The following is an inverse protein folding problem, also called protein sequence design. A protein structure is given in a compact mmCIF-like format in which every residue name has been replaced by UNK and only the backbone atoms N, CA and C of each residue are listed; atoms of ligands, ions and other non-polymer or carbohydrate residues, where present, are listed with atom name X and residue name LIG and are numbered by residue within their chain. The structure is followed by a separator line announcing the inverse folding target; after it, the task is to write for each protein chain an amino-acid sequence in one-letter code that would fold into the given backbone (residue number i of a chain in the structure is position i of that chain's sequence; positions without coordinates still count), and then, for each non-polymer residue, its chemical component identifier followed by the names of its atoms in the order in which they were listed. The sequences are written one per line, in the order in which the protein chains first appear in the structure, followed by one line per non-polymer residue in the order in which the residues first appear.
data_IF_228077862642
#
_entry.id   IF_228077862642
#
_cell.length_a   1.000
_cell.length_b   1.000
_cell.length_c   1.000
_cell.angle_alpha   90.00
_cell.angle_beta   90.00
_cell.angle_gamma   90.00
#
_symmetry.space_group_name_H-M   'P 1'
#
loop_
_entity.id
_entity.type
_entity.pdbx_description
1 polymer ?
#
# COMPACT_ATOMS: atom_id res chain seq x y z
N UNK A 1 26.41 7.49 -10.86
CA UNK A 1 26.52 7.68 -9.60
C UNK A 1 25.20 8.57 -9.27
N UNK A 2 24.54 9.46 -10.27
CA UNK A 2 23.35 10.53 -10.32
C UNK A 2 22.10 9.95 -10.60
N UNK A 3 21.79 8.93 -11.40
CA UNK A 3 20.91 8.37 -12.18
C UNK A 3 19.92 8.50 -10.75
N UNK A 4 19.59 8.29 -9.78
CA UNK A 4 18.23 7.96 -8.75
C UNK A 4 17.84 9.76 -8.83
N UNK A 5 18.33 10.94 -9.64
CA UNK A 5 17.37 12.07 -9.88
C UNK A 5 16.45 11.99 -10.82
N UNK A 6 15.35 12.90 -10.59
CA UNK A 6 14.64 13.00 -11.72
C UNK A 6 14.09 12.00 -12.55
N UNK A 7 13.59 10.78 -11.92
CA UNK A 7 13.18 9.17 -12.63
C UNK A 7 14.29 8.87 -13.61
N UNK A 8 15.63 9.44 -14.06
CA UNK A 8 16.47 9.00 -14.80
C UNK A 8 17.35 6.99 -14.42
N UNK A 9 16.67 6.85 -13.53
CA UNK A 9 16.93 5.19 -13.27
C UNK A 9 15.85 4.60 -13.52
N UNK A 10 14.49 4.97 -13.22
CA UNK A 10 13.30 4.60 -13.88
C UNK A 10 13.11 4.31 -15.52
N UNK A 11 13.87 5.61 -16.27
CA UNK A 11 13.49 5.74 -17.55
C UNK A 11 14.82 4.36 -18.12
N UNK A 12 15.75 4.36 -17.44
CA UNK A 12 17.06 3.15 -17.81
C UNK A 12 16.20 1.70 -17.53
N UNK A 13 15.70 1.59 -16.26
CA UNK A 13 14.78 0.21 -16.09
C UNK A 13 13.74 0.09 -16.64
N UNK A 14 12.93 1.02 -17.09
CA UNK A 14 11.55 0.82 -18.06
C UNK A 14 12.63 0.27 -19.23
N UNK A 15 13.38 1.16 -20.20
CA UNK A 15 13.97 0.36 -21.60
C UNK A 15 14.54 -0.77 -20.98
N UNK A 16 15.14 -1.19 -20.33
CA UNK A 16 16.13 -2.52 -19.69
C UNK A 16 14.71 -3.62 -20.34
N UNK A 17 13.87 -3.11 -19.11
CA UNK A 17 12.63 -4.34 -19.09
C UNK A 17 12.02 -4.63 -20.63
N UNK A 18 11.90 -3.30 -21.35
CA UNK A 18 11.13 -3.28 -22.68
C UNK A 18 12.20 -4.16 -23.66
N UNK A 19 13.52 -3.68 -23.70
CA UNK A 19 14.46 -4.61 -24.43
C UNK A 19 14.89 -6.12 -23.89
N UNK A 20 14.46 -6.45 -22.35
CA UNK A 20 14.30 -8.31 -22.01
C UNK A 20 13.07 -8.07 -22.91
N UNK A 21 11.76 -8.04 -23.05
CA UNK A 21 10.73 -8.60 -23.43
C UNK A 21 10.80 -8.51 -24.91
N UNK A 22 11.28 -7.91 -25.47
CA UNK A 22 11.68 -7.90 -27.37
C UNK A 22 12.88 -8.88 -27.89
N UNK A 23 13.38 -9.21 -26.85
CA UNK A 23 14.94 -10.32 -26.80
C UNK A 23 13.62 -11.89 -26.36
N UNK A 24 12.84 -12.25 -25.24
CA UNK A 24 12.23 -12.74 -24.97
C UNK A 24 11.33 -13.49 -26.31
N UNK A 25 10.59 -12.35 -27.03
CA UNK A 25 9.61 -12.67 -27.72
C UNK A 25 10.30 -12.81 -29.03
N UNK A 26 11.58 -12.66 -29.43
CA UNK A 26 12.54 -13.15 -30.20
C UNK A 26 13.07 -14.53 -30.12
N UNK A 27 12.95 -14.93 -28.70
CA UNK A 27 13.42 -16.58 -28.73
C UNK A 27 12.20 -17.39 -28.38
N UNK A 28 12.86 -18.73 -28.40
CA UNK A 28 11.91 -20.24 -28.35
C UNK A 28 10.93 -20.01 -27.33
N UNK A 29 11.09 -19.21 -25.91
CA UNK A 29 10.02 -18.69 -25.03
C UNK A 29 8.85 -18.49 -25.50
N UNK A 30 8.76 -17.53 -26.34
CA UNK A 30 7.69 -16.98 -27.07
C UNK A 30 6.30 -17.97 -28.04
N UNK A 31 6.97 -19.57 -28.08
CA UNK A 31 5.66 -20.17 -28.06
C UNK A 31 5.71 -21.34 -27.07
N UNK A 32 6.27 -20.97 -25.32
CA UNK A 32 5.62 -21.58 -24.54
C UNK A 32 4.96 -20.91 -23.61
N UNK A 33 5.27 -19.38 -23.97
CA UNK A 33 4.53 -18.51 -22.98
C UNK A 33 3.90 -17.14 -23.33
N UNK A 34 2.71 -16.78 -23.20
CA UNK A 34 2.24 -15.60 -23.49
C UNK A 34 3.06 -14.32 -22.31
N UNK A 35 3.51 -13.58 -22.95
CA UNK A 35 5.11 -12.79 -22.46
C UNK A 35 4.55 -11.02 -22.61
N UNK A 36 4.03 -10.40 -21.35
CA UNK A 36 3.55 -9.40 -21.47
C UNK A 36 3.99 -8.59 -19.84
N UNK A 37 3.72 -7.08 -20.00
CA UNK A 37 4.04 -6.38 -18.92
C UNK A 37 3.26 -6.25 -18.24
N UNK A 38 3.65 -5.85 -16.55
CA UNK A 38 2.69 -5.49 -15.68
C UNK A 38 3.50 -4.72 -14.88
N UNK A 39 2.85 -4.18 -13.62
CA UNK A 39 3.13 -3.33 -13.69
C UNK A 39 3.58 -4.09 -11.44
N UNK A 40 4.83 -3.71 -11.00
CA UNK A 40 5.19 -4.16 -9.46
C UNK A 40 4.46 -3.46 -8.52
N UNK A 41 3.74 -3.63 -7.61
CA UNK A 41 3.16 -2.88 -6.63
C UNK A 41 2.00 -1.99 -7.34
N UNK A 42 1.59 -2.18 -8.59
CA UNK A 42 0.61 -1.08 -9.10
C UNK A 42 1.43 0.14 -9.57
N UNK A 43 2.88 0.25 -9.68
CA UNK A 43 3.58 1.51 -9.44
C UNK A 43 4.57 1.37 -11.18
N UNK A 44 3.88 2.51 -12.36
CA UNK A 44 4.21 2.69 -12.96
C UNK A 44 5.47 3.22 -13.08
N UNK A 45 6.72 3.22 -11.79
CA UNK A 45 7.87 3.46 -12.01
C UNK A 45 8.53 2.23 -12.04
N UNK A 46 7.99 0.97 -12.08
CA UNK A 46 8.74 -0.85 -11.46
C UNK A 46 7.70 -0.86 -12.61
N UNK A 47 7.66 -1.19 -14.22
CA UNK A 47 7.37 -2.48 -14.89
C UNK A 47 8.02 -3.61 -14.89
N UNK A 48 7.97 -4.71 -15.38
CA UNK A 48 8.68 -5.79 -15.21
C UNK A 48 7.78 -7.02 -17.19
N UNK A 49 8.35 -7.73 -16.37
CA UNK A 49 7.70 -8.94 -17.77
C UNK A 49 7.26 -9.86 -17.05
N UNK A 50 6.51 -10.40 -17.39
CA UNK A 50 5.54 -11.29 -17.17
C UNK A 50 5.72 -12.95 -18.21
N UNK A 51 5.67 -13.81 -17.72
CA UNK A 51 5.99 -15.46 -18.97
C UNK A 51 4.71 -15.70 -18.20
N UNK A 52 3.20 -16.22 -18.90
CA UNK A 52 2.27 -17.03 -18.39
C UNK A 52 2.41 -18.16 -19.18
N UNK A 53 2.56 -19.50 -19.17
CA UNK A 53 2.12 -20.62 -19.88
C UNK A 53 1.06 -20.90 -20.73
N UNK A 54 1.18 -20.66 -22.31
CA UNK A 54 -0.47 -20.66 -23.18
C UNK A 54 -1.12 -21.94 -23.31
N UNK A 55 -0.36 -23.24 -22.86
CA UNK A 55 -1.18 -24.48 -22.71
C UNK A 55 -1.06 -25.34 -21.80
N UNK A 56 -1.57 -26.55 -21.96
CA UNK A 56 -1.72 -27.32 -20.72
C UNK A 56 -0.43 -28.03 -20.29
N UNK A 57 0.95 -27.77 -20.01
CA UNK A 57 1.88 -27.51 -19.03
C UNK A 57 1.43 -27.98 -17.80
N UNK A 58 2.50 -28.48 -17.11
CA UNK A 58 2.54 -28.98 -15.53
C UNK A 58 2.17 -27.15 -15.19
N UNK A 59 3.06 -26.21 -15.50
CA UNK A 59 3.18 -24.83 -15.23
C UNK A 59 1.55 -24.36 -15.29
N UNK A 60 1.30 -23.86 -16.55
CA UNK A 60 -0.56 -23.61 -16.41
C UNK A 60 -1.34 -24.62 -15.31
N UNK A 61 -1.40 -25.82 -15.41
CA UNK A 61 -2.19 -26.54 -14.26
C UNK A 61 -1.81 -26.06 -12.82
N UNK A 62 -0.85 -25.45 -12.63
CA UNK A 62 -0.48 -25.31 -11.12
C UNK A 62 -0.24 -23.68 -11.10
N UNK A 63 -1.22 -23.31 -12.46
CA UNK A 63 -1.20 -21.59 -12.09
C UNK A 63 -0.15 -20.58 -12.18
N UNK A 64 1.30 -20.95 -12.60
CA UNK A 64 2.42 -20.75 -11.93
C UNK A 64 2.63 -19.68 -13.17
N UNK A 65 3.11 -18.38 -12.58
CA UNK A 65 3.97 -17.30 -13.58
C UNK A 65 4.69 -17.11 -13.08
N UNK A 66 5.73 -16.75 -14.24
CA UNK A 66 7.05 -16.29 -14.25
C UNK A 66 7.19 -14.88 -13.92
N UNK A 67 7.31 -14.23 -12.83
CA UNK A 67 7.70 -12.43 -13.06
C UNK A 67 9.23 -12.05 -13.32
N UNK A 68 9.82 -11.93 -14.34
CA UNK A 68 11.21 -11.06 -14.44
C UNK A 68 11.26 -9.57 -13.95
N UNK A 69 11.64 -9.75 -12.50
CA UNK A 69 11.79 -8.37 -12.20
C UNK A 69 13.77 -7.65 -12.17
N UNK A 70 14.11 -6.79 -12.60
CA UNK A 70 15.21 -5.64 -12.45
C UNK A 70 15.21 -5.61 -11.52
N UNK A 71 16.85 -5.65 -11.21
CA UNK A 71 17.07 -5.32 -9.66
C UNK A 71 18.94 -4.98 -10.35
N UNK A 72 19.04 -4.07 -9.70
CA UNK A 72 21.00 -3.21 -9.27
C UNK A 72 21.25 -3.93 -8.31
N UNK A 73 22.42 -4.35 -8.12
CA UNK A 73 23.71 -4.30 -7.12
C UNK A 73 23.74 -2.91 -6.41
N UNK A 74 23.84 -3.78 -4.66
CA UNK A 74 23.33 -3.08 -3.30
C UNK A 74 24.39 -1.73 -3.83
N UNK A 75 25.62 -1.85 -4.05
CA UNK A 75 26.58 -0.79 -3.82
C UNK A 75 26.51 0.12 -5.23
N UNK A 76 25.89 0.02 -6.30
CA UNK A 76 25.68 0.85 -7.21
C UNK A 76 25.15 1.91 -7.20
N UNK A 77 24.38 2.44 -5.96
CA UNK A 77 23.85 3.72 -5.76
C UNK A 77 23.73 3.98 -3.80
N UNK A 78 24.39 5.07 -3.65
CA UNK A 78 24.49 4.78 -1.85
C UNK A 78 23.70 5.32 -1.51
N UNK A 79 22.80 4.25 -0.49
CA UNK A 79 21.51 3.97 0.13
C UNK A 79 21.44 4.86 0.93
N UNK A 80 22.79 5.66 1.65
CA UNK A 80 21.86 6.65 2.43
C UNK A 80 21.46 7.85 2.02
N UNK A 81 21.85 7.98 0.61
CA UNK A 81 21.59 9.55 0.12
C UNK A 81 20.02 9.13 -0.47
N UNK A 82 19.12 8.21 -0.67
CA UNK A 82 18.27 8.14 -0.86
C UNK A 82 17.00 7.55 0.44
N UNK A 83 17.48 8.19 1.45
CA UNK A 83 16.79 8.18 2.60
C UNK A 83 15.20 8.50 2.35
N UNK A 84 14.71 8.34 3.18
CA UNK A 84 12.88 9.17 3.69
C UNK A 84 12.86 10.73 3.42
N UNK A 85 13.68 11.35 4.07
CA UNK A 85 13.92 13.00 4.27
C UNK A 85 14.46 13.68 3.26
N UNK A 86 15.00 12.87 2.06
CA UNK A 86 15.86 13.32 0.86
C UNK A 86 14.68 13.79 0.20
N UNK A 87 14.90 14.99 -1.20
CA UNK A 87 14.26 14.87 -2.65
C UNK A 87 15.20 14.83 -3.40
N UNK A 88 14.62 13.58 -4.20
CA UNK A 88 15.18 13.48 -5.52
C UNK A 88 14.08 13.38 -6.93
N UNK A 89 12.93 14.08 -6.87
CA UNK A 89 12.20 14.97 -7.51
C UNK A 89 12.10 16.10 -7.52
N UNK A 90 12.83 17.04 -8.42
CA UNK A 90 13.36 18.31 -8.16
C UNK A 90 11.49 19.22 -8.48
N UNK A 91 11.26 20.23 -7.75
CA UNK A 91 10.19 21.03 -8.56
C UNK A 91 10.37 21.70 -9.80
N UNK A 92 11.48 22.12 -10.04
CA UNK A 92 12.07 22.66 -11.69
C UNK A 92 11.96 21.33 -12.56
N UNK A 93 12.20 20.24 -12.12
CA UNK A 93 12.10 19.11 -13.38
C UNK A 93 10.55 18.69 -13.49
N UNK A 94 9.62 19.00 -12.56
CA UNK A 94 8.49 18.87 -12.54
C UNK A 94 7.38 19.85 -13.27
N UNK A 95 8.21 21.04 -12.93
CA UNK A 95 7.62 22.13 -13.93
C UNK A 95 8.03 22.64 -15.16
N UNK A 96 8.92 21.73 -15.51
CA UNK A 96 9.79 22.11 -17.15
C UNK A 96 10.83 23.24 -17.01
N UNK A 97 10.71 23.63 -15.62
CA UNK A 97 11.65 25.31 -15.95
C UNK A 97 12.79 25.15 -15.23
N UNK A 98 13.62 26.03 -16.11
CA UNK A 98 15.06 25.72 -15.31
C UNK A 98 14.93 26.72 -13.94
N UNK A 99 14.14 27.61 -13.46
CA UNK A 99 14.02 28.11 -12.28
C UNK A 99 13.98 27.23 -11.33
N UNK A 100 14.78 27.51 -10.28
CA UNK A 100 14.87 26.77 -8.75
C UNK A 100 14.37 27.19 -7.87
N UNK A 101 13.86 28.82 -7.64
CA UNK A 101 14.11 29.16 -6.74
C UNK A 101 12.51 29.66 -6.39
N UNK A 102 11.63 29.25 -7.10
CA UNK A 102 10.53 29.60 -6.56
C UNK A 102 9.21 28.47 -6.08
N UNK A 103 9.67 27.06 -5.78
CA UNK A 103 8.62 26.28 -4.88
C UNK A 103 9.88 25.34 -3.52
N UNK A 104 9.22 25.42 -2.34
CA UNK A 104 9.77 24.73 -1.42
C UNK A 104 10.07 23.26 -1.71
N UNK A 105 11.32 22.43 -2.18
CA UNK A 105 11.70 21.12 -2.51
C UNK A 105 10.78 19.95 -0.56
N UNK A 106 9.96 19.27 -1.25
CA UNK A 106 9.39 18.37 -0.46
C UNK A 106 10.20 17.08 -0.65
N UNK A 107 10.56 16.11 0.89
CA UNK A 107 10.99 14.64 0.58
C UNK A 107 10.30 14.00 -0.54
N UNK A 108 10.74 12.94 -0.99
CA UNK A 108 10.33 11.55 -2.36
C UNK A 108 10.34 10.45 -1.51
N UNK A 109 9.53 10.17 -0.24
CA UNK A 109 9.73 8.96 0.20
C UNK A 109 9.51 7.62 -0.51
N UNK A 110 8.50 7.29 -1.03
CA UNK A 110 8.43 6.34 -1.94
C UNK A 110 8.73 6.08 -3.03
N UNK A 111 9.44 7.68 -3.53
CA UNK A 111 10.03 7.62 -4.80
C UNK A 111 11.15 7.03 -4.79
N UNK A 112 11.84 7.65 -3.22
CA UNK A 112 13.27 6.56 -2.87
C UNK A 112 13.22 5.19 -2.60
N UNK A 113 12.27 5.00 -1.72
CA UNK A 113 11.90 3.73 -1.17
C UNK A 113 11.89 2.36 -2.79
N UNK A 114 11.12 3.32 -3.76
CA UNK A 114 11.13 2.22 -4.90
C UNK A 114 12.31 2.40 -5.47
N UNK A 115 13.22 2.94 -5.74
CA UNK A 115 14.84 2.75 -6.22
C UNK A 115 15.36 1.89 -5.06
N UNK A 116 15.38 1.67 -3.73
CA UNK A 116 15.99 1.17 -2.81
C UNK A 116 15.65 -0.20 -2.43
N UNK A 117 14.15 -0.48 -3.00
CA UNK A 117 13.56 -1.72 -2.85
C UNK A 117 14.44 -2.82 -4.37
N UNK A 118 14.70 -2.28 -5.11
CA UNK A 118 15.39 -2.83 -6.37
C UNK A 118 16.96 -3.11 -6.21
N UNK A 119 17.69 -2.51 -5.23
CA UNK A 119 18.49 -2.86 -4.93
C UNK A 119 19.17 -3.85 -3.60
N UNK A 120 17.44 -4.33 -2.92
CA UNK A 120 17.60 -5.08 -1.83
C UNK A 120 16.86 -6.39 -2.00
N UNK A 121 16.35 -6.44 -3.13
CA UNK A 121 15.98 -7.92 -3.54
C UNK A 121 16.38 -9.22 -3.43
N UNK A 122 17.62 -9.25 -3.37
CA UNK A 122 18.41 -10.53 -2.96
C UNK A 122 18.95 -10.25 -1.03
N UNK A 123 19.31 -9.10 -0.59
CA UNK A 123 19.49 -8.70 0.67
C UNK A 123 18.36 -9.16 1.25
N UNK A 124 16.91 -8.72 1.15
CA UNK A 124 15.77 -9.14 2.08
C UNK A 124 15.59 -10.94 1.87
N UNK A 125 15.76 -11.20 0.70
CA UNK A 125 15.76 -12.76 0.17
C UNK A 125 16.62 -13.52 1.17
N UNK A 126 18.01 -13.12 1.43
CA UNK A 126 19.04 -13.92 2.05
C UNK A 126 18.51 -13.45 3.80
N UNK A 127 17.78 -12.67 3.97
CA UNK A 127 17.48 -12.49 5.23
C UNK A 127 16.11 -13.04 5.93
N UNK A 128 15.60 -13.81 4.58
CA UNK A 128 14.29 -14.29 4.91
C UNK A 128 14.38 -15.90 4.87
N UNK A 129 15.54 -16.35 4.11
CA UNK A 129 16.05 -17.65 4.38
C UNK A 129 16.96 -18.11 5.30
N UNK A 130 17.71 -16.65 5.80
CA UNK A 130 18.08 -17.09 7.36
C UNK A 130 17.02 -17.32 8.81
N UNK A 131 16.55 -16.65 8.51
CA UNK A 131 15.02 -16.46 9.29
C UNK A 131 14.37 -17.90 9.07
N UNK A 132 14.43 -18.83 8.07
CA UNK A 132 13.54 -19.91 7.96
C UNK A 132 15.02 -21.09 8.39
N UNK A 133 16.23 -21.18 8.17
CA UNK A 133 17.05 -21.86 8.72
C UNK A 133 16.37 -21.59 10.27
N UNK A 134 16.77 -20.59 11.01
CA UNK A 134 16.55 -20.14 12.55
C UNK A 134 15.42 -20.68 13.30
N UNK A 135 14.24 -20.64 12.60
CA UNK A 135 12.87 -21.14 12.58
C UNK A 135 12.17 -21.77 11.17
N UNK A 136 12.20 -23.45 12.10
CA UNK A 136 11.99 -24.52 10.38
C UNK A 136 10.56 -24.21 10.29
N UNK A 137 9.64 -24.26 10.79
CA UNK A 137 8.26 -23.66 10.41
C UNK A 137 8.24 -22.32 10.41
N UNK A 138 8.68 -21.52 10.13
CA UNK A 138 8.64 -19.89 9.04
C UNK A 138 8.32 -20.11 8.04
N UNK A 139 8.86 -20.63 6.87
CA UNK A 139 8.33 -21.07 5.29
C UNK A 139 6.38 -21.51 5.28
N UNK A 140 5.98 -22.13 6.53
CA UNK A 140 4.82 -22.87 6.42
C UNK A 140 4.26 -21.67 6.96
N UNK A 141 4.55 -21.33 8.31
CA UNK A 141 3.51 -19.92 8.37
C UNK A 141 3.70 -18.92 7.70
N UNK A 142 4.56 -18.56 6.80
CA UNK A 142 4.43 -17.26 5.60
C UNK A 142 3.74 -17.92 4.58
N UNK A 143 3.72 -19.40 4.89
CA UNK A 143 2.57 -19.44 3.55
C UNK A 143 1.29 -19.63 3.89
N UNK A 144 0.77 -19.57 5.23
CA UNK A 144 -0.37 -19.47 6.15
C UNK A 144 -1.04 -18.29 5.63
N UNK A 145 0.50 -17.20 5.90
CA UNK A 145 0.03 -15.53 6.01
C UNK A 145 -0.40 -15.14 4.81
N UNK A 146 0.05 -15.76 3.48
CA UNK A 146 0.26 -15.53 2.37
C UNK A 146 -1.41 -16.21 1.91
N UNK A 147 -1.80 -17.14 1.95
CA UNK A 147 -3.13 -17.60 1.59
C UNK A 147 -3.94 -16.87 2.21
N UNK A 148 -3.95 -16.59 3.63
CA UNK A 148 -4.72 -15.85 4.37
C UNK A 148 -5.21 -14.66 3.93
N UNK A 149 -4.10 -13.72 3.67
CA UNK A 149 -4.43 -12.03 2.88
C UNK A 149 -4.57 -12.52 1.40
N UNK A 150 -4.48 -13.48 0.50
CA UNK A 150 -4.77 -13.85 -0.71
C UNK A 150 -6.54 -13.84 -0.83
N UNK A 151 -6.92 -14.27 0.66
CA UNK A 151 -8.48 -14.81 0.57
C UNK A 151 -9.33 -13.57 0.71
N UNK A 152 -8.33 -12.34 1.46
CA UNK A 152 -9.05 -11.24 2.13
C UNK A 152 -9.08 -10.38 1.06
N UNK A 153 -7.96 -10.47 0.21
CA UNK A 153 -7.86 -9.44 -1.12
C UNK A 153 -8.84 -9.33 -1.92
N UNK A 154 -9.48 -8.17 -2.16
CA UNK A 154 -10.62 -7.62 -3.17
C UNK A 154 -9.81 -7.59 -4.42
N UNK A 155 -10.05 -8.67 -5.80
CA UNK A 155 -9.83 -9.12 -7.05
C UNK A 155 -10.71 -8.00 -7.73
N UNK A 156 -11.86 -8.42 -8.01
CA UNK A 156 -13.31 -8.22 -8.70
C UNK A 156 -13.91 -7.76 -7.90
N UNK A 157 -14.96 -6.67 -8.65
CA UNK A 157 -16.11 -6.30 -8.49
C UNK A 157 -17.25 -6.90 -9.53
N UNK A 158 -17.87 -8.32 -9.82
CA UNK A 158 -18.54 -8.56 -10.83
C UNK A 158 -17.41 -9.26 -11.67
N UNK A 159 -17.88 -8.58 -12.56
CA UNK A 159 -17.32 -8.93 -13.80
C UNK A 159 -15.75 -7.73 -14.35
N UNK A 160 -15.64 -6.61 -13.17
CA UNK A 160 -14.55 -5.96 -13.46
C UNK A 160 -13.64 -6.30 -12.36
N UNK A 161 -12.08 -6.53 -12.82
CA UNK A 161 -11.06 -6.47 -11.98
C UNK A 161 -10.47 -5.44 -11.81
N UNK A 162 -9.76 -5.31 -10.18
CA UNK A 162 -9.76 -4.34 -9.30
C UNK A 162 -8.42 -4.28 -9.61
N UNK A 163 -7.60 -3.30 -9.39
CA UNK A 163 -5.87 -2.84 -9.46
C UNK A 163 -6.13 -3.96 -8.06
N UNK A 164 -4.57 -4.41 -8.37
CA UNK A 164 -3.82 -5.34 -6.55
C UNK A 164 -3.72 -3.98 -5.89
N UNK A 165 -4.25 -4.55 -4.23
CA UNK A 165 -3.24 -4.07 -3.54
C UNK A 165 -1.51 -3.42 -3.28
N UNK A 166 -1.48 -3.25 -2.39
CA UNK A 166 0.27 -2.66 -2.28
C UNK A 166 0.57 -3.45 -0.71
N UNK A 167 -0.35 -3.48 -0.18
CA UNK A 167 0.07 -4.76 0.47
C UNK A 167 -0.04 -5.86 0.78
N UNK A 168 1.28 -6.71 0.70
CA UNK A 168 1.51 -8.34 -0.11
C UNK A 168 2.09 -9.17 0.79
N UNK A 169 1.90 -10.04 0.56
CA UNK A 169 2.43 -11.44 1.31
C UNK A 169 3.82 -11.38 1.36
N UNK A 170 4.86 -10.57 0.65
CA UNK A 170 5.97 -10.12 1.05
C UNK A 170 6.28 -9.28 2.76
N UNK A 171 5.04 -8.27 2.35
CA UNK A 171 5.30 -7.24 3.55
C UNK A 171 4.40 -8.20 4.97
N UNK A 172 3.84 -9.14 5.04
CA UNK A 172 3.51 -9.86 6.00
C UNK A 172 4.52 -10.46 6.44
N UNK A 173 5.44 -11.43 5.28
CA UNK A 173 6.26 -12.33 5.77
C UNK A 173 7.51 -11.48 6.78
N UNK A 174 7.60 -10.16 6.34
CA UNK A 174 8.28 -9.29 6.57
C UNK A 174 8.30 -8.86 8.31
N UNK A 175 6.83 -9.05 8.42
CA UNK A 175 6.72 -9.07 9.43
C UNK A 175 6.67 -9.77 10.66
N UNK A 176 6.12 -11.02 10.04
CA UNK A 176 6.24 -12.85 10.67
C UNK A 176 7.98 -12.70 11.46
N UNK A 177 9.04 -11.89 10.39
CA UNK A 177 10.42 -12.55 10.22
C UNK A 177 10.96 -11.34 11.09
N UNK A 178 9.81 -10.32 11.70
CA UNK A 178 10.11 -9.19 12.65
C UNK A 178 9.65 -9.80 13.79
N UNK A 179 8.63 -10.69 14.02
CA UNK A 179 7.89 -11.07 15.41
C UNK A 179 9.15 -12.14 15.69
N UNK A 180 9.72 -12.90 14.74
CA UNK A 180 10.59 -13.97 15.26
C UNK A 180 12.03 -13.74 15.72
N UNK A 181 12.17 -12.66 14.92
CA UNK A 181 14.08 -12.28 15.06
C UNK A 181 14.19 -10.65 15.83
N UNK A 182 13.53 -9.88 15.62
CA UNK A 182 13.89 -8.91 16.55
C UNK A 182 13.32 -8.69 17.83
N UNK A 183 14.36 -8.48 18.58
CA UNK A 183 14.70 -8.06 19.87
C UNK A 183 13.62 -7.08 20.79
N UNK A 184 13.52 -5.99 19.72
CA UNK A 184 12.36 -5.14 20.31
C UNK A 184 10.79 -5.68 20.02
N UNK A 185 10.33 -7.24 19.13
CA UNK A 185 8.91 -7.40 19.22
C UNK A 185 8.02 -7.84 20.65
N UNK A 186 9.02 -8.01 21.78
CA UNK A 186 8.22 -7.74 23.18
C UNK A 186 8.14 -6.99 23.50
N UNK A 187 8.18 -5.80 23.09
CA UNK A 187 7.75 -4.28 23.77
C UNK A 187 6.18 -3.93 23.32
N UNK A 188 5.34 -3.95 22.27
CA UNK A 188 4.15 -3.56 21.82
C UNK A 188 3.22 -4.62 22.40
N UNK A 189 3.14 -5.93 22.29
CA UNK A 189 2.17 -6.69 22.97
C UNK A 189 2.52 -7.76 23.67
N UNK A 190 4.04 -7.77 24.07
CA UNK A 190 4.74 -9.27 24.60
C UNK A 190 4.55 -9.94 23.43
N UNK A 191 4.69 -10.17 21.90
CA UNK A 191 4.83 -10.60 20.73
C UNK A 191 6.08 -10.64 20.21
N UNK A 192 7.23 -11.64 20.97
CA UNK A 192 8.20 -12.04 20.74
C UNK A 192 7.63 -13.80 20.52
N UNK A 193 7.59 -13.86 19.11
CA UNK A 193 7.41 -15.47 18.49
C UNK A 193 8.42 -16.23 18.59
N UNK A 194 8.64 -17.49 19.16
CA UNK A 194 9.74 -18.67 19.43
C UNK A 194 9.71 -19.16 18.20
N UNK A 195 10.98 -19.16 17.97
CA UNK A 195 11.67 -20.55 17.39
C UNK A 195 11.39 -22.31 17.17
N UNK A 196 11.10 -22.21 18.24
CA UNK A 196 10.22 -23.34 18.80
C UNK A 196 8.57 -23.85 18.62
N UNK A 197 8.37 -22.67 18.10
CA UNK A 197 6.54 -22.70 18.31
C UNK A 197 6.19 -23.84 16.60
N UNK A 198 5.34 -24.01 16.40
CA UNK A 198 4.63 -24.82 15.03
C UNK A 198 4.04 -23.55 14.13
N UNK A 199 4.02 -24.05 13.09
CA UNK A 199 3.51 -22.75 12.02
C UNK A 199 1.85 -22.23 12.06
N UNK A 200 1.47 -23.49 13.04
CA UNK A 200 -0.22 -22.76 13.57
C UNK A 200 -0.58 -21.78 14.71
N UNK A 201 0.87 -22.20 15.46
CA UNK A 201 1.40 -21.23 16.45
C UNK A 201 2.03 -19.71 16.32
N UNK A 202 2.77 -19.95 15.29
CA UNK A 202 3.40 -18.38 14.29
C UNK A 202 2.32 -17.89 13.79
N UNK A 203 1.43 -18.58 13.06
CA UNK A 203 0.43 -18.31 12.71
C UNK A 203 -0.19 -17.10 13.12
N UNK A 204 -0.99 -17.80 13.83
CA UNK A 204 -1.46 -17.11 15.21
C UNK A 204 -1.58 -16.20 16.45
N UNK A 205 -0.32 -16.09 16.20
CA UNK A 205 0.56 -15.14 16.79
C UNK A 205 0.34 -13.61 15.93
N UNK A 206 1.23 -14.10 14.63
CA UNK A 206 1.19 -13.02 14.02
C UNK A 206 -0.17 -12.44 13.55
N UNK A 207 -1.18 -13.03 13.35
CA UNK A 207 -2.50 -12.82 13.36
C UNK A 207 -3.43 -11.93 14.83
N UNK A 208 -2.99 -11.82 16.11
CA UNK A 208 -2.97 -11.26 17.22
C UNK A 208 -2.02 -10.20 17.49
N UNK A 209 -0.88 -9.88 16.50
CA UNK A 209 -0.20 -8.95 16.64
C UNK A 209 -0.56 -8.18 15.40
N UNK A 210 -1.07 -8.59 14.29
CA UNK A 210 -1.77 -7.77 12.91
C UNK A 210 -2.68 -7.25 13.86
N UNK A 211 -4.16 -7.94 14.50
CA UNK A 211 -5.29 -7.63 14.94
C UNK A 211 -4.90 -6.28 16.60
N UNK A 212 -4.08 -6.14 16.90
CA UNK A 212 -3.77 -5.53 17.97
C UNK A 212 -2.98 -3.78 17.35
N UNK A 213 -2.10 -4.59 16.42
CA UNK A 213 -1.24 -3.33 16.31
C UNK A 213 -1.91 -1.94 14.92
N UNK A 214 -1.56 -0.99 15.97
CA UNK A 214 -1.92 0.21 15.01
C UNK A 214 -0.79 0.40 14.06
N UNK A 215 -0.42 0.56 12.60
CA UNK A 215 0.43 0.68 11.38
C UNK A 215 0.50 1.52 11.50
N UNK A 216 -0.81 2.73 11.81
CA UNK A 216 -0.24 4.73 11.41
C UNK A 216 0.82 5.01 12.32
N UNK A 217 0.00 4.38 13.81
CA UNK A 217 1.01 5.03 15.20
C UNK A 217 2.43 4.43 15.48
N UNK A 218 2.28 3.15 15.20
CA UNK A 218 3.18 2.01 15.76
C UNK A 218 4.25 2.00 14.41
N UNK A 219 5.39 2.52 14.65
CA UNK A 219 6.94 2.47 13.26
C UNK A 219 7.14 1.04 13.73
N UNK A 220 7.56 0.39 12.90
CA UNK A 220 8.51 -0.45 13.49
C UNK A 220 10.03 -0.89 12.92
N UNK A 221 10.95 -1.26 13.33
CA UNK A 221 12.14 -1.30 12.46
C UNK A 221 12.56 -2.97 13.31
N UNK A 222 13.97 -3.43 12.13
CA UNK A 222 14.41 -4.39 12.82
C UNK A 222 15.91 -3.61 13.10
N UNK A 223 16.23 -4.55 14.04
CA UNK A 223 17.45 -3.70 14.86
C UNK A 223 17.27 -2.61 15.40
N UNK A 224 18.33 -1.83 15.82
CA UNK A 224 18.37 0.20 16.34
C UNK A 224 19.36 0.83 15.69
N UNK A 225 19.69 0.36 13.78
CA UNK A 225 20.40 1.06 13.32
C UNK A 225 19.50 1.98 12.78
N UNK A 226 18.26 2.08 12.37
CA UNK A 226 17.77 3.01 11.80
C UNK A 226 17.32 4.62 12.57
N UNK A 227 17.66 5.30 11.50
CA UNK A 227 17.15 6.72 12.38
C UNK A 227 15.51 6.46 12.10
N UNK A 228 15.24 6.49 13.59
CA UNK A 228 13.39 6.58 13.43
C UNK A 228 12.94 7.95 13.41
N UNK A 229 13.66 9.10 13.43
CA UNK A 229 13.28 10.56 13.58
C UNK A 229 12.72 10.76 12.37
N UNK A 230 14.02 10.19 11.22
CA UNK A 230 13.56 9.99 9.79
C UNK A 230 12.40 9.70 9.33
N UNK A 231 12.94 8.30 9.29
CA UNK A 231 11.39 7.66 9.13
C UNK A 231 10.08 7.37 9.24
N UNK A 232 10.11 7.96 11.12
CA UNK A 232 8.45 8.47 11.48
C UNK A 232 8.29 9.67 11.58
N UNK A 233 9.08 10.31 11.08
CA UNK A 233 8.02 11.36 10.57
C UNK A 233 7.55 12.06 8.83
N UNK A 234 7.72 10.47 8.58
CA UNK A 234 6.60 10.15 6.86
C UNK A 234 5.13 10.19 7.16
N UNK A 235 4.52 10.25 6.40
CA UNK A 235 3.45 10.10 6.25
C UNK A 235 2.97 8.39 6.18
N UNK A 236 2.42 7.67 7.09
CA UNK A 236 1.82 6.26 7.09
C UNK A 236 2.60 5.78 7.49
N UNK A 237 2.53 4.27 7.27
CA UNK A 237 3.19 2.87 8.11
C UNK A 237 4.33 3.18 7.66
N UNK A 238 5.41 2.83 8.88
CA UNK A 238 6.56 2.15 8.86
C UNK A 238 7.13 1.37 9.28
N UNK A 239 7.65 0.38 8.60
CA UNK A 239 8.42 -0.80 8.31
C UNK A 239 9.77 -1.09 8.11
N UNK A 240 10.76 -0.62 9.03
CA UNK A 240 12.38 -0.10 8.09
C UNK A 240 12.89 -1.53 8.45
N UNK A 241 13.44 -1.93 7.26
CA UNK A 241 13.73 -3.61 7.29
C UNK A 241 15.26 -3.71 7.96
N UNK A 242 15.81 -4.86 7.78
CA UNK A 242 17.04 -5.41 8.76
C UNK A 242 17.79 -4.67 7.88
N UNK A 243 18.27 -4.00 6.54
CA UNK A 243 19.20 -3.01 6.13
C UNK A 243 19.32 -1.58 7.34
N UNK A 244 18.00 -1.55 7.29
CA UNK A 244 17.99 0.27 8.13
C UNK A 244 17.94 1.27 6.99
N UNK A 245 17.37 0.66 5.50
CA UNK A 245 17.19 1.65 4.81
C UNK A 245 16.44 1.92 4.07
N UNK A 246 15.09 1.02 4.13
CA UNK A 246 13.96 0.65 3.26
C UNK A 246 12.65 1.11 4.44
N UNK A 247 11.68 1.81 3.85
CA UNK A 247 10.09 1.01 4.56
C UNK A 247 9.68 0.41 4.02
N UNK A 248 9.52 -0.58 4.24
CA UNK A 248 8.90 -2.26 3.24
C UNK A 248 7.49 -1.34 3.24
N UNK A 249 6.74 -0.85 3.81
CA UNK A 249 5.56 -0.26 4.19
C UNK A 249 5.18 0.75 3.07
N UNK A 250 6.33 1.34 1.96
CA UNK A 250 6.31 2.36 1.70
C UNK A 250 5.15 2.42 0.37
N UNK A 251 4.50 3.28 0.44
CA UNK A 251 3.37 3.19 -1.00
C UNK A 251 2.47 2.48 -0.40
N UNK A 252 2.05 1.49 0.72
CA UNK A 252 1.09 1.22 1.41
C UNK A 252 -0.12 2.08 1.64
N UNK A 253 -1.48 2.24 1.39
CA UNK A 253 -2.12 3.07 1.65
C UNK A 253 -2.73 2.87 3.10
N UNK A 254 -3.03 3.75 4.01
CA UNK A 254 -3.74 3.61 5.43
C UNK A 254 -4.87 3.01 5.23
N UNK A 255 -5.48 2.94 4.57
CA UNK A 255 -7.10 2.15 4.69
C UNK A 255 -6.78 0.64 4.33
N UNK A 256 -5.44 0.05 3.63
CA UNK A 256 -5.29 -1.48 3.41
C UNK A 256 -4.69 -1.77 4.54
N UNK A 257 -4.08 -1.14 5.72
CA UNK A 257 -3.83 -1.39 6.95
C UNK A 257 -4.79 -1.95 7.51
N UNK A 258 -6.17 -0.25 7.79
CA UNK A 258 -6.89 -0.44 8.45
C UNK A 258 -7.65 -1.98 7.93
N UNK A 259 -8.08 -2.13 7.10
CA UNK A 259 -8.85 -3.33 6.45
C UNK A 259 -7.99 -4.39 6.65
N UNK A 260 -6.72 -4.66 6.85
CA UNK A 260 -5.81 -5.59 7.47
C UNK A 260 -6.34 -5.94 8.88
N UNK A 261 -5.67 -5.32 9.37
CA UNK A 261 -6.16 -5.28 11.10
C UNK A 261 -7.66 -5.64 11.65
N UNK A 262 -8.45 -5.00 10.77
CA UNK A 262 -10.47 -5.70 11.04
C UNK A 262 -10.19 -7.26 10.85
N UNK A 263 -9.57 -7.14 9.72
CA UNK A 263 -9.60 -9.13 9.10
C UNK A 263 -8.82 -10.06 9.63
N UNK A 264 -7.96 -9.31 10.77
CA UNK A 264 -6.98 -10.16 11.73
C UNK A 264 -7.91 -9.86 12.92
N UNK A 265 -8.41 -9.12 13.53
CA UNK A 265 -9.65 -9.11 14.50
C UNK A 265 -10.19 -10.10 14.35
N UNK A 266 -11.16 -10.23 13.02
CA UNK A 266 -12.17 -11.56 12.99
C UNK A 266 -11.55 -12.56 13.03
N UNK A 267 -10.34 -12.90 12.76
CA UNK A 267 -9.46 -14.04 12.67
C UNK A 267 -9.01 -14.30 13.77
N UNK A 268 -8.39 -13.44 14.91
CA UNK A 268 -8.49 -13.68 15.91
C UNK A 268 -9.43 -14.48 17.22
N UNK A 269 -10.28 -13.85 16.89
CA UNK A 269 -11.59 -14.09 17.61
C UNK A 269 -11.94 -15.59 16.82
N UNK A 270 -12.06 -16.09 15.66
CA UNK A 270 -12.09 -16.77 15.15
C UNK A 270 -11.10 -18.47 15.98
N UNK A 271 -10.19 -18.21 15.49
CA UNK A 271 -8.82 -18.85 16.67
C UNK A 271 -8.77 -18.93 17.92
N UNK A 272 -9.55 -17.94 18.61
CA UNK A 272 -9.64 -18.26 19.76
C UNK A 272 -10.59 -19.37 20.41
N UNK A 273 -12.18 -19.02 19.22
CA UNK A 273 -13.35 -19.98 19.57
C UNK A 273 -12.71 -21.68 19.48
N UNK A 274 -12.99 -21.66 21.17
CA UNK A 274 -12.50 -23.77 20.39
C UNK A 274 -13.87 -24.53 20.28
N UNK A 275 -14.86 -23.95 20.00
CA UNK A 275 -16.33 -24.97 19.74
C UNK A 275 -16.27 -25.04 18.63
N UNK A 276 -15.25 -24.69 17.47
CA UNK A 276 -15.91 -25.08 15.72
C UNK A 276 -14.44 -25.32 15.42
N UNK A 277 -14.36 -25.65 14.28
CA UNK A 277 -13.47 -25.85 13.65
C UNK A 277 -13.56 -24.53 11.99
N UNK A 278 -12.80 -23.61 12.64
CA UNK A 278 -12.74 -22.19 11.61
C UNK A 278 -12.10 -22.39 10.51
N UNK A 279 -11.26 -23.67 10.34
CA UNK A 279 -10.32 -23.62 8.83
C UNK A 279 -11.18 -23.26 7.72
N UNK A 280 -12.19 -23.53 7.15
CA UNK A 280 -12.67 -23.32 6.15
C UNK A 280 -13.07 -21.53 6.00
N UNK A 281 -13.69 -21.40 7.33
CA UNK A 281 -13.97 -19.66 7.04
C UNK A 281 -12.54 -18.99 7.24
N UNK A 282 -11.43 -19.30 7.64
CA UNK A 282 -9.93 -18.95 7.91
C UNK A 282 -9.67 -18.82 5.86
N UNK A 283 -9.43 -20.01 5.57
CA UNK A 283 -8.68 -19.97 4.73
C UNK A 283 -9.53 -20.53 3.17
N UNK A 284 -10.31 -20.82 3.26
CA UNK A 284 -11.34 -21.11 1.68
C UNK A 284 -12.54 -20.43 1.43
N UNK A 285 -13.05 -19.04 2.51
CA UNK A 285 -13.67 -18.00 2.12
C UNK A 285 -13.54 -16.94 0.84
N UNK A 286 -13.94 -18.00 -0.39
CA UNK A 286 -13.57 -17.00 -1.38
C UNK A 286 -14.77 -16.10 -1.46
N UNK A 287 -16.32 -16.11 -0.95
CA UNK A 287 -16.71 -14.83 -0.71
C UNK A 287 -16.00 -13.47 -0.13
N UNK A 288 -15.26 -13.55 0.21
CA UNK A 288 -14.19 -12.39 1.33
C UNK A 288 -13.50 -11.66 0.16
N UNK A 289 -13.25 -12.87 -1.13
CA UNK A 289 -12.64 -11.84 -2.24
C UNK A 289 -13.67 -10.87 -3.13
N UNK A 290 -14.79 -11.07 -2.74
CA UNK A 290 -15.69 -9.74 -3.41
C UNK A 290 -16.07 -8.65 -2.70
N UNK A 291 -15.82 -7.83 -3.20
CA UNK A 291 -16.83 -6.64 -2.51
C UNK A 291 -17.88 -6.82 -2.00
N UNK A 292 -18.91 -6.82 -2.43
CA UNK A 292 -20.39 -7.15 -2.05
C UNK A 292 -20.49 -7.99 -1.06
N UNK A 293 -19.19 -8.72 -0.46
CA UNK A 293 -20.14 -9.49 0.68
C UNK A 293 -18.72 -9.43 1.80
N UNK A 294 -18.02 -8.30 1.03
CA UNK A 294 -17.35 -7.54 2.39
C UNK A 294 -17.47 -6.16 3.02
N UNK A 295 -18.25 -5.33 2.90
CA UNK A 295 -18.55 -4.28 3.26
C UNK A 295 -19.84 -3.84 3.26
N UNK A 296 -20.53 -3.25 4.40
CA UNK A 296 -21.89 -2.82 4.60
C UNK A 296 -22.42 -1.73 3.58
N UNK A 297 -22.01 -1.02 3.22
CA UNK A 297 -22.11 -0.19 2.00
C UNK A 297 -21.12 -0.48 1.17
N UNK A 298 -21.40 -0.14 -0.27
CA UNK A 298 -20.43 -0.21 -1.93
C UNK A 298 -20.94 0.99 -2.31
N UNK A 299 -20.26 2.13 -2.74
CA UNK A 299 -20.29 2.86 -3.59
C UNK A 299 -19.45 2.64 -4.71
N UNK A 300 -20.00 3.17 -6.11
CA UNK A 300 -19.67 3.56 -7.51
C UNK A 300 -19.28 4.47 -7.81
N UNK A 301 -17.90 4.91 -7.66
CA UNK A 301 -17.62 6.26 -8.39
C UNK A 301 -16.67 6.33 -9.87
N UNK A 302 -17.34 7.08 -10.32
CA UNK A 302 -17.17 7.71 -12.04
C UNK A 302 -16.42 8.64 -11.71
N UNK A 303 -15.18 8.87 -11.94
CA UNK A 303 -14.34 10.00 -12.26
C UNK A 303 -13.83 10.12 -13.25
N UNK A 304 -14.16 11.39 -13.68
CA UNK A 304 -13.00 11.93 -14.74
C UNK A 304 -11.88 13.00 -14.18
N UNK A 305 -10.61 11.66 -14.81
CA UNK A 305 -9.38 12.14 -14.50
C UNK A 305 -8.83 13.17 -14.69
N UNK A 306 -9.55 14.08 -15.92
CA UNK A 306 -8.29 15.11 -16.64
C UNK A 306 -8.28 16.19 -15.74
N UNK A 307 -8.61 16.49 -14.98
CA UNK A 307 -8.31 17.64 -14.16
C UNK A 307 -6.76 16.93 -13.23
N UNK A 308 -6.53 15.82 -13.14
CA UNK A 308 -5.72 14.89 -12.78
C UNK A 308 -4.59 14.70 -13.78
N UNK A 309 -4.65 14.83 -14.60
CA UNK A 309 -3.90 14.08 -15.36
C UNK A 309 -3.77 16.00 -16.98
N UNK A 310 -4.65 16.77 -16.72
CA UNK A 310 -3.88 18.07 -17.43
C UNK A 310 -3.00 18.45 -16.86
N UNK A 311 -2.28 18.35 -15.63
CA UNK A 311 -1.48 18.41 -14.79
C UNK A 311 0.03 17.92 -15.66
N UNK A 312 -0.04 17.04 -16.52
CA UNK A 312 1.19 16.55 -17.32
C UNK A 312 1.18 17.67 -18.19
N UNK A 313 0.33 18.56 -18.90
CA UNK A 313 0.41 18.83 -20.14
C UNK A 313 0.38 20.59 -20.26
N UNK A 314 1.26 21.50 -19.24
CA UNK A 314 0.86 22.91 -19.70
C UNK A 314 0.17 23.97 -19.36
N UNK A 315 -0.81 23.71 -18.53
CA UNK A 315 -1.49 24.50 -17.45
C UNK A 315 -0.71 24.11 -16.02
N UNK A 316 -1.07 25.89 -15.36
CA UNK A 316 -0.39 26.17 -14.37
C UNK A 316 -0.84 25.54 -13.37
N UNK A 317 -0.36 23.73 -13.12
CA UNK A 317 -0.93 23.56 -11.71
C UNK A 317 -0.10 23.20 -10.73
N UNK A 318 -0.18 23.86 -9.24
CA UNK A 318 0.66 24.49 -8.41
C UNK A 318 1.62 22.73 -8.44
N UNK A 319 3.13 22.90 -8.46
CA UNK A 319 3.83 22.48 -9.19
C UNK A 319 4.14 21.25 -7.32
N UNK A 320 3.57 22.06 -6.52
CA UNK A 320 3.32 20.91 -5.16
C UNK A 320 2.75 19.93 -5.27
N UNK A 321 1.72 20.27 -5.68
CA UNK A 321 0.39 18.91 -6.13
C UNK A 321 0.52 18.34 -6.92
N UNK A 322 1.70 18.73 -8.08
CA UNK A 322 1.08 17.66 -9.14
C UNK A 322 2.78 16.50 -8.49
N UNK A 323 3.61 16.95 -7.47
CA UNK A 323 5.17 16.31 -7.06
C UNK A 323 4.38 15.56 -6.37
N UNK A 324 3.10 16.20 -5.32
CA UNK A 324 2.62 14.66 -4.55
C UNK A 324 1.83 13.59 -5.28
N UNK A 325 1.50 13.90 -6.11
CA UNK A 325 0.54 12.81 -7.15
C UNK A 325 1.58 12.16 -7.65
N UNK A 326 2.94 12.64 -7.55
CA UNK A 326 3.76 11.60 -8.51
C UNK A 326 4.48 10.51 -7.62
N UNK A 327 4.45 11.62 -5.98
CA UNK A 327 4.83 10.27 -5.34
C UNK A 327 4.35 8.88 -5.05
N UNK A 328 2.71 9.09 -5.20
CA UNK A 328 2.42 7.40 -5.50
C UNK A 328 2.62 6.69 -6.31
N UNK A 329 3.35 7.07 -7.56
CA UNK A 329 3.95 5.68 -8.51
C UNK A 329 3.01 5.99 -9.51
N UNK A 330 1.59 6.26 -9.44
CA UNK A 330 1.11 5.84 -10.40
C UNK A 330 -0.36 7.37 -9.88
N UNK A 331 -1.17 8.09 -10.91
CA UNK A 331 -2.17 8.81 -10.95
C UNK A 331 -3.73 8.01 -10.35
N UNK A 332 -3.87 7.10 -10.85
CA UNK A 332 -5.25 6.34 -10.45
C UNK A 332 -5.10 6.44 -8.54
N UNK A 333 -3.82 5.55 -8.61
CA UNK A 333 -2.99 5.65 -6.93
C UNK A 333 -2.81 7.22 -5.99
N UNK A 334 -2.91 8.05 -6.62
CA UNK A 334 -2.66 9.38 -5.76
C UNK A 334 -4.34 9.82 -5.50
N UNK A 335 -5.46 9.12 -6.79
CA UNK A 335 -6.75 9.55 -6.75
C UNK A 335 -7.36 9.22 -5.89
N UNK A 336 -7.19 7.72 -5.78
CA UNK A 336 -7.44 6.60 -4.97
C UNK A 336 -7.09 7.22 -3.35
N UNK A 337 -5.77 7.69 -3.11
CA UNK A 337 -5.10 8.15 -1.57
C UNK A 337 -6.15 9.56 -1.76
N UNK A 338 -6.69 10.37 -2.30
CA UNK A 338 -7.32 11.74 -2.09
C UNK A 338 -8.45 11.21 -1.50
N UNK A 339 -9.22 10.19 -2.32
CA UNK A 339 -10.59 9.65 -2.20
C UNK A 339 -10.95 8.95 -0.52
N UNK A 340 -9.87 7.74 -0.90
CA UNK A 340 -9.99 7.43 0.91
C UNK A 340 -9.74 8.62 1.95
N UNK A 341 -8.70 9.59 1.86
CA UNK A 341 -8.32 10.68 3.20
C UNK A 341 -9.53 11.34 3.18
N UNK A 342 -9.74 11.90 1.91
CA UNK A 342 -11.11 12.76 1.61
C UNK A 342 -12.75 11.93 2.94
N UNK A 343 -12.53 11.22 2.78
CA UNK A 343 -14.26 9.91 2.75
C UNK A 343 -13.69 9.64 4.08
N UNK A 344 -12.50 9.09 5.03
CA UNK A 344 -12.00 8.83 6.27
C UNK A 344 -12.01 10.02 7.16
N UNK A 345 -11.89 11.19 6.31
CA UNK A 345 -12.19 11.91 7.36
C UNK A 345 -13.46 12.46 7.48
N UNK A 346 -14.46 12.65 6.63
CA UNK A 346 -15.67 13.27 6.23
C UNK A 346 -16.38 12.22 7.37
N UNK A 347 -16.31 11.31 7.13
CA UNK A 347 -17.22 9.91 8.37
C UNK A 347 -16.78 9.09 9.26
N UNK A 348 -15.34 9.58 9.57
CA UNK A 348 -14.92 9.34 10.53
C UNK A 348 -15.41 8.71 11.92
N UNK A 349 -16.33 9.23 11.91
CA UNK A 349 -17.04 8.75 13.46
C UNK A 349 -18.69 7.98 12.65
N UNK A 350 -18.97 7.56 11.70
CA UNK A 350 -19.90 7.14 11.14
C UNK A 350 -19.68 5.68 10.32
N UNK A 351 -18.20 5.89 10.63
CA UNK A 351 -17.63 4.26 9.85
C UNK A 351 -16.31 3.84 10.53
N UNK A 352 -15.93 2.42 10.74
CA UNK A 352 -14.95 1.81 11.31
C UNK A 352 -13.68 1.98 9.58
N UNK A 353 -14.16 1.93 8.76
CA UNK A 353 -13.29 1.27 7.56
C UNK A 353 -14.02 2.35 6.70
N UNK A 354 -13.14 2.72 5.65
CA UNK A 354 -13.17 3.44 4.35
C UNK A 354 -12.22 2.56 3.14
N UNK A 355 -12.59 1.80 2.48
CA UNK A 355 -11.66 1.28 1.93
C UNK A 355 -11.79 1.48 0.24
N UNK A 356 -10.81 1.92 -0.60
CA UNK A 356 -11.07 2.74 -1.94
C UNK A 356 -10.27 1.83 -2.86
N UNK A 357 -11.26 1.09 -3.50
CA UNK A 357 -10.96 0.01 -4.96
C UNK A 357 -10.63 0.75 -6.17
N UNK A 358 -9.66 0.40 -6.82
CA UNK A 358 -9.81 1.19 -8.04
C UNK A 358 -9.68 0.19 -9.18
N UNK A 359 -10.48 0.37 -10.33
CA UNK A 359 -10.48 -0.77 -11.20
C UNK A 359 -9.33 -0.96 -12.04
N UNK A 360 -9.18 -1.93 -12.76
CA UNK A 360 -8.11 -2.19 -13.33
C UNK A 360 -8.46 -2.03 -14.46
N UNK A 361 -7.70 -1.43 -15.29
CA UNK A 361 -7.46 -1.41 -17.10
C UNK A 361 -7.29 -2.89 -17.91
N UNK A 362 -8.07 -2.93 -18.83
CA UNK A 362 -7.45 -4.51 -19.73
C UNK A 362 -6.65 -4.25 -20.11
N UNK A 363 -6.09 -3.69 -20.73
CA UNK A 363 -4.93 -3.25 -21.39
C UNK A 363 -3.57 -2.53 -21.03
N UNK A 364 -2.28 -3.18 -20.87
CA UNK A 364 -0.90 -2.72 -20.08
C UNK A 364 -0.77 -1.52 -20.24
N UNK A 365 -0.98 -0.81 -21.98
CA UNK A 365 -1.22 0.47 -22.73
C UNK A 365 -2.12 1.83 -22.13
N UNK A 366 -3.00 1.02 -21.23
CA UNK A 366 -4.10 1.66 -20.88
C UNK A 366 -3.96 1.81 -19.18
N UNK A 367 -3.39 0.72 -18.70
CA UNK A 367 -2.68 1.07 -16.99
C UNK A 367 -1.77 1.77 -17.01
N UNK A 368 -0.98 2.51 -18.03
CA UNK A 368 0.33 3.30 -17.60
C UNK A 368 -0.47 4.53 -18.32
N UNK A 369 -0.96 4.89 -18.88
CA UNK A 369 -1.73 5.91 -19.97
C UNK A 369 -3.59 5.55 -18.94
N UNK A 370 -3.18 7.05 -17.87
CA UNK A 370 -4.52 7.24 -16.96
C UNK A 370 -5.74 7.39 -17.86
N UNK A 371 -7.07 6.54 -18.32
CA UNK A 371 -8.25 6.64 -18.99
C UNK A 371 -8.59 8.18 -17.97
N UNK A 372 -8.90 8.51 -19.02
CA UNK A 372 -10.52 9.88 -19.10
C UNK A 372 -11.03 9.58 -18.36
N UNK A 373 -11.76 8.74 -18.09
CA UNK A 373 -12.84 8.14 -16.75
C UNK A 373 -12.04 7.10 -16.18
N UNK A 374 -12.12 7.19 -15.12
CA UNK A 374 -11.78 6.01 -14.02
C UNK A 374 -12.97 5.60 -13.10
N UNK A 375 -12.84 4.12 -12.91
CA UNK A 375 -13.74 3.41 -11.92
C UNK A 375 -13.08 3.01 -10.70
N UNK A 376 -14.11 3.67 -9.60
CA UNK A 376 -13.50 3.48 -8.21
C UNK A 376 -14.56 3.11 -7.36
N UNK A 377 -14.33 1.98 -6.39
CA UNK A 377 -15.25 1.24 -5.77
C UNK A 377 -15.33 1.80 -4.44
N UNK A 378 -15.74 2.61 -3.62
CA UNK A 378 -15.57 2.60 -2.21
C UNK A 378 -16.29 1.50 -1.14
N UNK A 379 -15.84 0.79 -0.36
CA UNK A 379 -16.42 0.30 0.25
C UNK A 379 -16.46 0.62 1.98
N UNK A 380 -17.67 0.67 3.01
CA UNK A 380 -17.63 1.13 3.68
C UNK A 380 -18.10 0.22 5.10
N UNK A 381 -17.37 -0.25 6.16
CA UNK A 381 -17.55 -0.79 7.59
C UNK A 381 -18.20 0.56 8.09
N UNK A 382 -19.52 0.10 8.76
CA UNK A 382 -20.27 0.97 9.67
C UNK A 382 -19.27 1.27 11.11
N UNK A 383 -19.73 2.32 11.99
CA UNK A 383 -19.66 1.92 13.41
C UNK A 383 -21.31 2.10 13.66
N UNK A 384 -20.74 1.67 15.10
CA UNK A 384 -22.73 1.74 15.59
C UNK A 384 -22.63 3.57 16.07
N UNK A 385 -22.21 4.17 15.51
CA UNK A 385 -22.72 5.72 14.65
C UNK A 385 -23.42 6.22 13.94
N UNK A 386 -23.57 5.00 12.83
CA UNK A 386 -23.57 5.23 11.65
C UNK A 386 -24.90 5.96 10.87
N UNK A 387 -25.90 6.21 12.20
CA UNK A 387 -27.05 6.86 12.03
C UNK A 387 -27.44 8.18 12.63
N UNK A 388 -26.10 8.64 13.08
CA UNK A 388 -26.21 10.22 13.65
C UNK A 388 -26.52 10.95 12.55
N UNK A 389 -27.43 12.09 13.04
CA UNK A 389 -28.02 12.72 12.08
C UNK A 389 -27.27 14.45 12.48
N UNK A 390 -26.30 14.59 13.14
CA UNK A 390 -25.41 15.74 13.11
C UNK A 390 -23.65 14.99 13.25
N UNK A 391 -23.53 15.77 12.24
CA UNK A 391 -21.89 15.38 12.41
C UNK A 391 -21.20 16.70 13.18
N UNK A 392 -20.87 16.44 14.82
CA UNK A 392 -20.00 17.58 15.32
C UNK A 392 -18.92 18.08 15.13
N UNK A 393 -18.98 19.06 14.89
CA UNK A 393 -17.51 19.63 14.90
C UNK A 393 -16.25 19.90 15.80
N UNK A 394 -15.46 20.82 16.10
CA UNK A 394 -14.43 20.86 16.93
C UNK A 394 -15.06 21.16 18.12
N UNK A 395 -14.24 21.10 19.40
CA UNK A 395 -14.74 21.49 20.23
C UNK A 395 -14.88 22.99 20.58
N UNK A 396 -15.31 23.98 21.22
CA UNK A 396 -15.17 25.23 21.24
C UNK A 396 -13.91 25.46 21.68
N UNK A 397 -12.89 25.08 22.92
CA UNK A 397 -11.44 24.97 22.93
C UNK A 397 -10.65 24.79 21.97
N UNK A 398 -10.72 24.14 20.94
CA UNK A 398 -9.95 23.86 19.48
C UNK A 398 -9.39 24.88 18.89
N UNK A 399 -7.89 24.73 18.81
CA UNK A 399 -7.42 25.40 17.64
C UNK A 399 -8.29 26.13 16.76
N UNK A 400 -8.19 27.39 15.91
CA UNK A 400 -9.04 27.87 14.66
C UNK A 400 -8.73 27.22 13.70
N UNK A 401 -7.65 26.63 13.64
CA UNK A 401 -7.16 25.95 12.15
C UNK A 401 -8.32 24.74 12.36
N UNK A 402 -8.53 24.12 13.65
CA UNK A 402 -9.57 22.51 13.25
C UNK A 402 -11.22 23.19 12.87
N UNK A 403 -11.66 24.23 13.38
CA UNK A 403 -12.58 25.07 12.76
C UNK A 403 -12.90 24.86 11.38
N UNK A 404 -11.44 26.12 10.84
CA UNK A 404 -11.26 26.48 9.66
C UNK A 404 -11.03 24.84 8.80
N UNK A 405 -10.35 23.73 9.26
CA UNK A 405 -10.38 22.86 8.27
C UNK A 405 -12.10 22.11 7.95
N UNK A 406 -12.91 21.98 8.93
CA UNK A 406 -14.03 21.55 9.68
C UNK A 406 -14.80 22.29 8.34
N UNK A 407 -14.76 23.86 7.95
CA UNK A 407 -15.77 24.21 7.15
C UNK A 407 -15.18 24.25 5.93
N UNK A 408 -13.65 24.31 5.79
CA UNK A 408 -13.17 23.84 4.20
C UNK A 408 -13.68 22.18 3.96
N UNK A 409 -14.10 21.27 4.85
CA UNK A 409 -14.57 20.04 4.35
C UNK A 409 -16.17 19.75 3.88
N UNK A 410 -16.74 20.73 4.89
CA UNK A 410 -18.27 20.83 4.76
C UNK A 410 -18.78 22.13 3.85
N UNK A 411 -17.87 22.77 3.18
CA UNK A 411 -18.40 24.32 3.06
C UNK A 411 -19.67 24.68 3.20
N UNK A 412 -20.99 25.10 2.87
CA UNK A 412 -22.11 25.61 3.45
C UNK A 412 -22.94 24.65 3.96
N UNK A 413 -22.39 23.78 4.91
CA UNK A 413 -23.61 22.72 5.60
C UNK A 413 -22.62 22.90 7.00
N UNK A 414 -21.56 23.67 7.06
CA UNK A 414 -20.89 24.17 8.21
C UNK A 414 -21.88 25.09 9.13
N UNK A 415 -22.55 24.89 9.98
CA UNK A 415 -23.33 26.09 10.49
C UNK A 415 -22.37 26.23 12.32
N UNK A 416 -23.11 27.16 12.96
CA UNK A 416 -22.99 27.38 14.41
C UNK A 416 -23.57 27.12 14.92
N UNK A 417 -24.11 25.72 15.88
CA UNK A 417 -25.30 25.41 16.16
C UNK A 417 -25.09 24.88 17.91
N UNK A 418 -26.18 25.52 18.95
CA UNK A 418 -26.23 25.36 20.01
C UNK A 418 -26.91 23.93 20.60
N UNK A 419 -26.49 23.46 21.45
CA UNK A 419 -26.71 22.34 21.99
C UNK A 419 -27.44 22.20 23.01
N UNK A 420 -27.87 20.78 23.72
CA UNK A 420 -28.85 20.76 25.10
C UNK A 420 -27.78 21.44 25.95
N UNK A 421 -26.97 21.10 26.21
CA UNK A 421 -25.78 21.15 27.07
C UNK A 421 -25.36 22.53 27.39
N UNK A 422 -25.84 23.66 26.55
CA UNK A 422 -25.26 24.50 26.43
C UNK A 422 -24.27 24.81 25.15
N UNK A 423 -23.84 23.96 24.89
CA UNK A 423 -22.44 24.37 23.75
C UNK A 423 -22.32 24.93 22.70
N UNK A 424 -21.70 25.54 22.03
CA UNK A 424 -21.99 25.98 20.91
C UNK A 424 -20.87 25.77 20.03
N UNK A 425 -20.80 25.15 19.34
CA UNK A 425 -19.83 24.57 18.15
C UNK A 425 -20.58 24.15 16.51
N UNK A 426 -19.07 24.06 15.50
CA UNK A 426 -19.78 24.31 14.43
C UNK A 426 -20.34 22.28 14.04
N UNK A 427 -21.42 22.24 13.69
CA UNK A 427 -22.03 20.80 13.15
C UNK A 427 -22.05 20.65 11.45
N UNK A 428 -22.78 19.76 11.59
CA UNK A 428 -23.73 19.73 9.76
C UNK A 428 -25.36 19.27 9.65
#
# INVERSE_FOLDING_TARGET
ERDYMNYRYFYKRAFFVAMIRVQLHASALNELFDIEFELLRSDTRLPVVVLRPKSDTRLSKLGCVVRIQPSIAPDTLPLRRLMPDRNHVRAAYVAGTTDADLVAEQATPQYNAAVVSDALQLTHMKYLFETNEQCIEFGRAAALLRVWLGQRTVQHIGQQQLMAPRISGFALTMVLAWLVRSANSGGVTGARLSSSMDAHQLFKGAIEFLAAHDFNHGALQFGTDADMTVFGAQSGAVLVDPSASVNVLAGVQPWELDALRLHAQQTALDLNHHSANHFSRVFLSAALTDVTAKYDHVFRLDIDMAPFLAARFGSEMNVTARAAELEHGHPVVAVQHRIAQLLSTALARQTRLVAVHAGADASFDDRIKATRRHVFVVGVVTSADAQRLVDLGPSPDAQPQDAAQFRTLWGDRAELRRFRDGSIRLAT
#
